data_IF_907133508759
#
_entry.id   IF_907133508759
#
_cell.length_a   1.000
_cell.length_b   1.000
_cell.length_c   1.000
_cell.angle_alpha   90.00
_cell.angle_beta   90.00
_cell.angle_gamma   90.00
#
_symmetry.space_group_name_H-M   'P 1'
#
loop_
_entity.id
_entity.type
_entity.pdbx_description
1 polymer ?
#
# COMPACT_ATOMS: atom_id res chain seq x y z
N UNK A 1 33.85 -14.03 -7.52
CA UNK A 1 33.62 -14.32 -6.04
C UNK A 1 31.72 -13.02 -6.37
N UNK A 2 31.53 -13.01 -7.46
CA UNK A 2 30.15 -12.15 -7.45
C UNK A 2 28.81 -13.27 -7.49
N UNK A 3 28.86 -13.97 -8.16
CA UNK A 3 27.79 -15.22 -7.91
C UNK A 3 26.84 -15.49 -6.69
N UNK A 4 27.99 -15.29 -5.54
CA UNK A 4 27.56 -15.15 -4.10
C UNK A 4 27.25 -14.42 -3.41
N UNK A 5 27.03 -13.35 -4.37
CA UNK A 5 26.22 -12.05 -3.81
C UNK A 5 24.89 -12.25 -4.43
N UNK A 6 24.54 -12.36 -5.73
CA UNK A 6 22.71 -12.98 -6.10
C UNK A 6 22.39 -13.79 -5.83
N UNK A 7 23.12 -15.16 -5.95
CA UNK A 7 22.07 -16.06 -5.00
C UNK A 7 21.49 -15.68 -3.68
N UNK A 8 22.18 -14.96 -3.03
CA UNK A 8 22.51 -14.82 -1.09
C UNK A 8 21.32 -13.82 -1.25
N UNK A 9 21.15 -13.07 -2.25
CA UNK A 9 20.26 -11.53 -2.61
C UNK A 9 19.10 -12.36 -2.67
N UNK A 10 18.89 -13.03 -3.53
CA UNK A 10 17.73 -13.68 -3.95
C UNK A 10 16.83 -14.51 -2.94
N UNK A 11 17.96 -15.11 -2.25
CA UNK A 11 17.50 -16.12 -0.82
C UNK A 11 16.48 -15.17 -0.21
N UNK A 12 17.35 -14.02 0.42
CA UNK A 12 16.92 -13.24 1.02
C UNK A 12 15.55 -13.09 1.29
N UNK A 13 15.41 -12.05 -0.12
CA UNK A 13 14.60 -11.42 -0.93
C UNK A 13 13.24 -12.27 -0.82
N UNK A 14 13.16 -14.06 -0.83
CA UNK A 14 12.70 -14.61 -1.00
C UNK A 14 11.90 -15.24 -0.05
N UNK A 15 13.10 -15.45 1.29
CA UNK A 15 12.31 -15.47 2.56
C UNK A 15 11.09 -14.41 3.30
N UNK A 16 11.89 -12.98 2.67
CA UNK A 16 11.13 -11.79 3.32
C UNK A 16 9.93 -11.83 2.13
N UNK A 17 9.90 -12.06 0.99
CA UNK A 17 8.31 -12.45 0.59
C UNK A 17 7.66 -13.73 1.26
N UNK A 18 8.46 -14.50 1.79
CA UNK A 18 7.32 -15.48 2.09
C UNK A 18 7.03 -15.19 3.91
N UNK A 19 7.68 -14.57 4.58
CA UNK A 19 7.40 -13.94 5.66
C UNK A 19 6.11 -12.81 5.53
N UNK A 20 5.60 -11.73 4.53
CA UNK A 20 4.51 -10.90 3.95
C UNK A 20 3.76 -12.08 4.04
N UNK A 21 3.53 -12.76 2.90
CA UNK A 21 2.80 -13.79 2.66
C UNK A 21 2.64 -14.35 4.38
N UNK A 22 2.90 -15.04 5.09
CA UNK A 22 3.16 -16.27 6.13
C UNK A 22 2.22 -15.05 7.01
N UNK A 23 2.49 -13.68 7.01
CA UNK A 23 2.01 -12.75 8.26
C UNK A 23 0.44 -12.14 7.42
N UNK A 24 -0.04 -12.43 6.03
CA UNK A 24 -1.24 -11.58 5.76
C UNK A 24 -2.87 -12.17 6.85
N UNK A 25 -3.16 -11.04 6.69
CA UNK A 25 -3.89 -11.71 7.78
C UNK A 25 -5.84 -11.70 6.55
N UNK A 26 -6.02 -13.24 7.04
CA UNK A 26 -7.46 -13.35 5.67
C UNK A 26 -8.55 -12.61 6.46
N UNK A 27 -9.58 -12.63 5.69
CA UNK A 27 -11.23 -12.23 5.82
C UNK A 27 -11.37 -12.97 7.15
N UNK A 28 -11.01 -14.08 7.85
CA UNK A 28 -11.13 -14.86 9.40
C UNK A 28 -10.61 -13.92 10.35
N UNK A 29 -9.80 -12.81 9.87
CA UNK A 29 -8.90 -12.37 11.11
C UNK A 29 -7.33 -12.91 11.40
N UNK A 30 -7.28 -14.40 11.05
CA UNK A 30 -6.18 -14.92 11.23
C UNK A 30 -5.25 -14.80 10.22
N UNK A 31 -3.96 -15.03 10.73
CA UNK A 31 -2.53 -14.36 9.96
C UNK A 31 -2.69 -16.02 9.14
N UNK A 32 -2.27 -15.72 7.56
CA UNK A 32 -2.16 -17.34 6.67
C UNK A 32 -1.16 -18.95 7.72
N UNK A 33 -0.17 -17.90 7.90
CA UNK A 33 0.65 -18.79 9.02
C UNK A 33 -0.22 -19.59 9.98
N UNK A 34 -0.67 -19.22 10.87
CA UNK A 34 -1.37 -19.83 11.69
C UNK A 34 -2.43 -20.56 11.18
N UNK A 35 -3.23 -20.09 10.28
CA UNK A 35 -4.44 -20.49 9.71
C UNK A 35 -4.34 -21.77 8.85
N UNK A 36 -2.88 -21.94 7.91
CA UNK A 36 -2.45 -23.18 7.61
C UNK A 36 -2.44 -24.43 8.48
N UNK A 37 -2.09 -23.90 9.68
CA UNK A 37 -2.01 -25.20 10.43
C UNK A 37 -3.12 -26.39 10.57
N UNK A 38 -4.10 -25.84 10.24
CA UNK A 38 -5.45 -26.62 10.59
C UNK A 38 -6.31 -26.49 9.24
N UNK A 39 -6.31 -25.91 8.34
CA UNK A 39 -6.95 -25.72 6.91
C UNK A 39 -5.82 -26.39 6.05
N UNK A 40 -6.82 -27.23 5.00
CA UNK A 40 -6.18 -28.00 3.87
C UNK A 40 -6.71 -27.17 2.65
N UNK A 41 -5.90 -25.95 1.99
CA UNK A 41 -6.52 -25.03 1.10
C UNK A 41 -7.96 -25.07 0.86
N UNK A 42 -8.64 -23.75 1.82
CA UNK A 42 -10.14 -23.40 1.78
C UNK A 42 -9.89 -22.46 0.44
N UNK A 43 -10.55 -22.22 0.06
CA UNK A 43 -11.43 -20.86 -0.69
C UNK A 43 -10.45 -19.48 -0.55
N UNK A 44 -10.04 -19.21 1.18
CA UNK A 44 -9.84 -18.25 1.31
C UNK A 44 -8.15 -17.98 1.62
N UNK A 45 -7.13 -19.06 1.83
CA UNK A 45 -5.73 -19.06 1.52
C UNK A 45 -5.57 -19.56 0.59
N UNK A 46 -5.99 -20.53 -0.34
CA UNK A 46 -5.71 -21.33 -1.86
C UNK A 46 -5.02 -20.17 -2.58
N UNK A 47 -5.68 -18.82 -2.99
CA UNK A 47 -5.48 -18.12 -3.42
C UNK A 47 -3.81 -17.63 -3.07
N UNK A 48 -3.72 -16.97 -2.10
CA UNK A 48 -2.62 -16.67 -1.14
C UNK A 48 -1.65 -18.09 -1.05
N UNK A 49 -1.68 -18.95 -1.26
CA UNK A 49 -0.85 -20.22 -0.89
C UNK A 49 -0.19 -19.99 -2.75
N UNK A 50 -1.20 -20.03 -3.94
CA UNK A 50 -0.92 -20.08 -4.74
C UNK A 50 0.30 -18.60 -5.37
N UNK A 51 0.57 -17.89 -4.59
CA UNK A 51 1.30 -16.86 -4.84
C UNK A 51 2.44 -17.32 -4.07
N UNK A 52 2.50 -18.28 -2.68
CA UNK A 52 3.61 -18.49 -2.25
C UNK A 52 4.42 -19.47 -2.88
N UNK A 53 3.25 -20.55 -3.60
CA UNK A 53 3.92 -21.32 -4.55
C UNK A 53 5.01 -20.32 -6.11
N UNK A 54 4.84 -19.60 -6.20
CA UNK A 54 5.15 -18.75 -7.06
C UNK A 54 7.07 -18.28 -6.86
N UNK A 55 6.49 -17.87 -5.31
CA UNK A 55 7.43 -16.93 -4.89
C UNK A 55 8.90 -18.08 -4.61
N UNK A 56 8.60 -19.58 -4.23
CA UNK A 56 9.47 -20.57 -4.00
C UNK A 56 9.82 -21.05 -5.58
N UNK A 57 9.44 -21.23 -6.73
CA UNK A 57 9.43 -21.19 -7.85
C UNK A 57 10.58 -20.43 -8.42
N UNK A 58 11.73 -20.85 -8.80
CA UNK A 58 12.95 -19.69 -9.42
C UNK A 58 12.27 -19.21 -10.64
N UNK A 59 11.26 -19.91 -11.90
CA UNK A 59 11.59 -19.29 -12.92
C UNK A 59 10.08 -18.55 -13.39
N UNK A 60 9.07 -18.48 -12.59
CA UNK A 60 7.97 -17.90 -12.46
C UNK A 60 8.54 -15.95 -12.35
N UNK A 61 8.41 -15.02 -13.26
CA UNK A 61 8.63 -14.12 -13.57
C UNK A 61 7.21 -12.88 -14.30
N UNK A 62 6.98 -11.81 -13.13
CA UNK A 62 5.79 -11.06 -13.97
C UNK A 62 6.71 -10.13 -14.74
N UNK A 63 6.46 -9.63 -16.18
CA UNK A 63 7.37 -8.56 -16.83
C UNK A 63 8.73 -8.87 -16.70
N UNK A 64 9.00 -9.69 -16.57
CA UNK A 64 10.47 -10.01 -15.98
C UNK A 64 11.25 -9.55 -15.11
N UNK A 65 10.38 -9.64 -14.06
CA UNK A 65 10.31 -9.12 -12.40
C UNK A 65 10.25 -10.53 -11.66
N UNK A 66 10.73 -11.56 -11.37
CA UNK A 66 10.95 -12.15 -10.03
C UNK A 66 9.95 -12.15 -9.12
N UNK A 67 8.86 -13.06 -9.31
CA UNK A 67 7.91 -13.41 -8.15
C UNK A 67 7.46 -12.92 -7.12
N UNK A 68 9.02 -12.96 -6.26
CA UNK A 68 9.13 -12.11 -5.20
C UNK A 68 9.57 -11.09 -4.77
N UNK A 69 10.16 -10.50 -5.86
CA UNK A 69 10.49 -8.98 -6.14
C UNK A 69 9.02 -8.21 -5.79
N UNK A 70 7.95 -9.17 -6.78
CA UNK A 70 6.70 -8.22 -6.46
C UNK A 70 5.86 -8.29 -5.62
N UNK A 71 6.23 -9.43 -4.70
CA UNK A 71 5.28 -9.35 -3.21
C UNK A 71 6.29 -8.28 -2.63
N UNK A 72 7.21 -7.98 -2.77
CA UNK A 72 8.23 -6.80 -1.95
C UNK A 72 7.50 -5.57 -2.05
N UNK A 73 7.69 -5.56 -3.67
CA UNK A 73 7.03 -4.13 -4.24
C UNK A 73 5.63 -3.60 -3.88
N UNK A 74 4.66 -4.97 -3.33
CA UNK A 74 3.31 -4.48 -3.67
C UNK A 74 3.07 -4.70 -1.69
N UNK A 75 3.92 -5.23 -1.15
CA UNK A 75 4.06 -5.19 0.62
C UNK A 75 4.47 -3.85 0.76
N UNK A 76 5.59 -2.77 -0.22
CA UNK A 76 6.05 -1.50 0.32
C UNK A 76 4.93 -0.48 0.71
N UNK A 77 4.96 0.27 1.83
CA UNK A 77 4.17 0.67 2.05
C UNK A 77 4.23 2.25 1.29
N UNK A 78 5.37 2.35 1.10
CA UNK A 78 5.49 3.64 0.72
C UNK A 78 4.92 3.71 -0.86
N UNK A 79 5.41 2.82 -1.35
CA UNK A 79 4.90 2.22 -2.98
C UNK A 79 3.22 2.43 -2.95
N UNK A 80 2.81 1.99 -1.91
CA UNK A 80 1.31 2.07 -1.78
C UNK A 80 0.67 2.97 -1.39
N UNK A 81 1.44 4.01 -0.65
CA UNK A 81 0.64 5.13 -0.32
C UNK A 81 1.18 6.19 -2.13
N UNK A 82 2.25 6.07 -2.84
CA UNK A 82 2.32 6.90 -4.07
C UNK A 82 1.61 6.57 -5.05
N UNK A 83 0.72 5.67 -4.74
CA UNK A 83 -0.36 5.15 -6.14
C UNK A 83 -1.39 6.03 -5.61
N UNK A 84 -1.58 6.65 -4.38
CA UNK A 84 -2.59 7.61 -4.08
C UNK A 84 -2.27 8.81 -4.14
N UNK A 85 -0.86 9.39 -3.53
CA UNK A 85 0.13 10.37 -3.34
C UNK A 85 1.38 10.78 -4.43
N UNK A 86 1.27 10.57 -5.56
CA UNK A 86 3.03 10.41 -6.29
C UNK A 86 3.44 11.61 -5.83
N UNK A 87 2.93 12.88 -5.42
CA UNK A 87 3.24 14.30 -5.18
C UNK A 87 3.58 13.95 -3.40
N UNK A 88 4.51 14.17 -3.12
CA UNK A 88 4.94 13.91 -1.82
C UNK A 88 4.33 15.53 -1.21
N UNK A 89 4.44 16.42 -1.95
CA UNK A 89 4.23 18.00 -0.62
C UNK A 89 2.08 18.12 -1.19
N UNK A 90 1.43 16.96 -1.47
CA UNK A 90 0.29 17.14 -1.58
C UNK A 90 -0.21 16.85 0.52
N UNK A 91 0.23 16.49 1.14
CA UNK A 91 0.16 15.91 2.54
C UNK A 91 0.36 18.20 3.00
N UNK A 92 1.02 19.20 2.45
CA UNK A 92 0.81 20.30 2.81
C UNK A 92 0.12 21.18 2.39
N UNK A 93 -1.19 21.59 3.07
CA UNK A 93 -1.92 22.23 2.82
C UNK A 93 -1.31 23.67 2.01
N UNK A 94 -1.73 24.10 0.63
CA UNK A 94 -0.67 24.95 0.30
C UNK A 94 -0.92 26.54 1.23
N UNK A 95 -2.22 26.88 1.36
CA UNK A 95 -2.33 28.01 2.17
C UNK A 95 -1.56 28.23 3.59
N UNK A 96 -2.16 27.28 4.57
CA UNK A 96 -2.30 27.27 5.97
C UNK A 96 -0.50 26.74 6.15
N UNK A 97 0.40 26.07 5.17
CA UNK A 97 1.38 25.25 5.11
C UNK A 97 1.26 24.32 6.49
N UNK A 98 0.10 23.77 6.76
CA UNK A 98 0.37 22.92 7.86
C UNK A 98 -0.41 21.74 7.36
N UNK A 99 -0.43 20.22 8.07
CA UNK A 99 -0.49 19.20 7.34
C UNK A 99 -1.74 19.35 6.80
N UNK A 100 -2.42 18.66 5.84
CA UNK A 100 -3.64 18.86 5.07
C UNK A 100 -4.41 17.97 6.02
N UNK A 101 -5.67 17.90 6.36
CA UNK A 101 -6.36 17.12 7.35
C UNK A 101 -7.24 15.87 5.90
N UNK A 102 -7.33 16.11 5.32
CA UNK A 102 -8.29 15.03 4.45
C UNK A 102 -7.07 14.50 3.56
N UNK A 103 -5.91 14.91 3.38
CA UNK A 103 -4.76 13.77 2.79
C UNK A 103 -4.38 12.93 3.60
N UNK A 104 -4.22 13.36 4.87
CA UNK A 104 -4.39 12.07 6.17
C UNK A 104 -5.32 11.37 6.35
N UNK A 105 -6.79 11.56 6.08
CA UNK A 105 -7.94 10.69 6.56
C UNK A 105 -8.03 9.65 5.22
N UNK A 106 -7.47 10.25 4.09
CA UNK A 106 -7.49 9.48 3.10
C UNK A 106 -6.53 8.50 3.03
N UNK A 107 -5.51 8.28 3.64
CA UNK A 107 -4.14 7.53 4.56
C UNK A 107 -4.53 6.67 5.27
N UNK A 108 -5.90 7.18 5.74
CA UNK A 108 -6.50 6.27 6.66
C UNK A 108 -7.26 5.45 6.31
N UNK A 109 -8.30 6.08 5.47
CA UNK A 109 -8.63 4.81 5.01
C UNK A 109 -8.23 4.40 4.14
N UNK A 110 -7.31 4.27 3.27
CA UNK A 110 -6.81 3.04 2.57
C UNK A 110 -5.83 2.39 3.28
N UNK A 111 -5.66 1.97 5.03
CA UNK A 111 -5.55 1.41 5.96
C UNK A 111 -4.14 1.62 6.03
N UNK A 112 -3.63 2.61 5.83
CA UNK A 112 -2.06 3.17 5.93
C UNK A 112 -1.66 3.62 7.82
N UNK A 113 -0.84 3.57 8.35
CA UNK A 113 -0.44 3.85 9.49
C UNK A 113 0.30 5.08 9.96
N UNK A 114 -0.02 5.65 11.02
CA UNK A 114 0.77 7.17 11.28
C UNK A 114 2.71 7.02 10.58
N UNK A 115 3.17 5.78 11.24
CA UNK A 115 4.29 6.25 11.21
C UNK A 115 4.70 5.91 9.26
N UNK A 116 4.23 5.13 8.84
CA UNK A 116 4.11 4.46 7.15
C UNK A 116 3.56 6.23 6.55
N UNK A 117 2.99 6.95 6.65
CA UNK A 117 2.86 7.90 6.21
C UNK A 117 3.51 8.88 6.74
N UNK A 118 3.35 9.05 8.15
CA UNK A 118 5.14 10.64 8.15
C UNK A 118 6.14 10.19 7.32
N UNK A 119 6.79 8.58 7.13
CA UNK A 119 8.11 8.28 6.86
C UNK A 119 7.86 8.97 5.04
N UNK A 120 6.68 8.29 4.55
CA UNK A 120 6.41 8.59 3.42
C UNK A 120 6.67 9.88 2.93
N UNK A 121 6.10 10.98 3.70
CA UNK A 121 5.88 12.06 3.50
C UNK A 121 7.20 13.09 3.98
N UNK A 122 7.88 12.12 4.58
CA UNK A 122 8.92 12.57 5.06
C UNK A 122 8.99 14.13 6.95
N UNK A 123 7.56 13.88 7.39
CA UNK A 123 6.92 14.90 7.85
C UNK A 123 7.32 14.32 9.58
N UNK A 124 8.35 15.48 10.28
CA UNK A 124 9.21 15.57 11.53
C UNK A 124 8.19 15.12 12.73
N UNK A 125 8.26 14.76 13.58
CA UNK A 125 7.27 13.87 14.65
C UNK A 125 6.62 15.08 15.16
N UNK A 126 7.88 16.43 15.54
CA UNK A 126 6.82 17.73 16.18
C UNK A 126 5.47 18.28 15.76
N UNK A 127 5.84 18.74 14.20
CA UNK A 127 4.71 18.57 13.03
C UNK A 127 3.47 17.56 13.53
N UNK A 128 3.76 16.59 13.31
CA UNK A 128 2.49 15.68 12.99
C UNK A 128 2.16 15.52 14.41
N UNK A 129 2.56 15.80 15.67
CA UNK A 129 2.16 15.68 17.00
C UNK A 129 0.94 16.87 17.17
N UNK A 130 1.99 18.26 16.77
CA UNK A 130 1.04 19.32 16.34
C UNK A 130 -0.20 19.05 15.76
N UNK A 131 -0.28 18.67 14.87
CA UNK A 131 -1.32 18.55 13.97
C UNK A 131 -2.19 17.32 14.30
N UNK A 132 -1.92 15.98 15.27
CA UNK A 132 -2.88 15.36 15.74
C UNK A 132 -3.56 16.18 16.96
N UNK A 133 -2.76 16.94 17.50
CA UNK A 133 -3.82 17.58 18.87
C UNK A 133 -4.55 18.66 18.48
N UNK A 134 -4.23 18.90 17.01
CA UNK A 134 -5.24 20.28 16.54
C UNK A 134 -6.69 19.51 16.07
N UNK A 135 -6.21 18.40 15.41
CA UNK A 135 -7.42 18.17 14.57
C UNK A 135 -8.17 16.66 15.16
N UNK A 136 -7.23 15.68 16.03
CA UNK A 136 -7.72 14.82 16.36
C UNK A 136 -7.25 14.28 17.82
N UNK A 137 -7.57 15.14 18.68
CA UNK A 137 -7.54 15.08 20.14
C UNK A 137 -7.14 13.63 21.32
N UNK A 138 -8.26 12.87 20.23
CA UNK A 138 -8.98 11.72 21.06
C UNK A 138 -8.56 10.25 20.34
N UNK A 139 -8.03 10.36 18.88
CA UNK A 139 -7.84 9.68 18.04
C UNK A 139 -7.74 8.34 18.41
N UNK A 140 -7.43 7.66 19.15
CA UNK A 140 -6.96 6.64 19.63
C UNK A 140 -8.60 5.64 19.76
N UNK A 141 -9.16 6.42 20.65
CA UNK A 141 -10.33 6.65 21.15
C UNK A 141 -11.69 6.56 20.07
N UNK A 142 -11.66 7.28 18.96
CA UNK A 142 -12.52 7.80 17.99
C UNK A 142 -11.88 7.65 16.84
N UNK A 143 -10.78 6.64 16.39
CA UNK A 143 -10.74 7.05 14.86
C UNK A 143 -11.39 6.42 14.52
N UNK A 144 -12.17 5.60 14.51
CA UNK A 144 -13.99 5.16 13.74
C UNK A 144 -14.78 6.06 13.19
N UNK A 145 -15.21 7.07 14.51
CA UNK A 145 -15.80 8.20 14.76
C UNK A 145 -15.07 9.07 13.71
N UNK A 146 -14.34 9.45 13.71
CA UNK A 146 -13.31 10.23 12.34
C UNK A 146 -13.33 9.56 11.22
N UNK A 147 -13.62 9.00 10.75
CA UNK A 147 -13.37 8.17 9.46
C UNK A 147 -14.42 7.89 9.00
N UNK A 148 -15.62 8.20 9.74
CA UNK A 148 -16.88 7.57 9.31
C UNK A 148 -17.48 9.27 8.74
N UNK A 149 -17.50 10.58 9.60
CA UNK A 149 -17.44 11.70 9.99
C UNK A 149 -16.66 12.63 8.14
N UNK A 150 -15.64 12.18 7.97
CA UNK A 150 -15.10 12.96 7.95
C UNK A 150 -14.23 12.15 6.41
N UNK A 151 -14.18 10.88 6.24
CA UNK A 151 -14.20 9.92 5.35
C UNK A 151 -14.42 9.95 3.97
N UNK A 152 -15.76 10.02 4.19
CA UNK A 152 -16.58 10.24 2.83
C UNK A 152 -16.17 11.17 1.89
N UNK A 153 -16.44 12.93 2.78
CA UNK A 153 -16.24 14.33 2.06
C UNK A 153 -14.28 14.23 1.38
N UNK A 154 -13.36 13.84 2.39
CA UNK A 154 -12.61 13.81 2.05
C UNK A 154 -12.02 12.52 0.89
N UNK A 155 -12.58 11.71 0.72
CA UNK A 155 -12.47 10.98 -0.48
C UNK A 155 -12.88 11.15 -1.79
N UNK A 156 -14.28 11.98 -1.46
CA UNK A 156 -15.17 12.68 -2.76
C UNK A 156 -13.91 13.91 -3.29
N UNK A 157 -13.71 14.14 -2.54
CA UNK A 157 -12.86 16.00 -2.72
C UNK A 157 -11.24 15.25 -3.39
N UNK A 158 -11.06 14.71 -2.43
CA UNK A 158 -10.17 13.73 -3.70
C UNK A 158 -10.03 13.05 -4.38
N UNK A 159 -11.32 12.13 -5.33
CA UNK A 159 -11.35 11.77 -6.09
C UNK A 159 -11.63 13.16 -7.59
N UNK A 160 -11.88 14.17 -6.58
CA UNK A 160 -12.55 15.27 -7.54
C UNK A 160 -10.96 16.01 -8.22
N UNK A 161 -10.09 15.75 -7.03
CA UNK A 161 -8.87 16.39 -7.58
C UNK A 161 -7.88 15.44 -8.45
N UNK A 162 -8.13 14.26 -8.22
CA UNK A 162 -7.48 12.92 -8.90
C UNK A 162 -8.20 12.06 -9.78
N UNK A 163 -9.13 12.45 -10.81
CA UNK A 163 -9.99 11.75 -11.66
C UNK A 163 -8.97 10.84 -12.08
N UNK A 164 -7.78 11.11 -12.88
CA UNK A 164 -7.19 10.07 -13.45
C UNK A 164 -6.28 9.18 -12.74
N UNK A 165 -6.24 9.71 -11.36
CA UNK A 165 -6.10 8.22 -10.78
C UNK A 165 -7.20 7.48 -9.79
N UNK A 166 -8.52 7.76 -10.02
CA UNK A 166 -9.75 7.18 -9.68
C UNK A 166 -9.80 6.14 -10.82
N UNK A 167 -9.45 6.73 -11.64
CA UNK A 167 -9.73 5.52 -13.45
C UNK A 167 -8.40 4.43 -13.62
N UNK A 168 -7.05 4.86 -12.51
CA UNK A 168 -5.98 3.36 -12.45
C UNK A 168 -6.87 2.24 -11.49
N UNK A 169 -6.94 1.46 -12.71
CA UNK A 169 -6.93 0.11 -12.42
C UNK A 169 -5.33 -0.61 -12.66
N UNK A 170 -5.06 -0.61 -11.16
CA UNK A 170 -3.95 -1.23 -10.55
C UNK A 170 -3.92 -2.84 -10.86
N UNK A 171 -3.51 -3.67 -12.70
CA UNK A 171 -3.28 -4.59 -12.65
C UNK A 171 -1.77 -4.75 -13.18
N UNK A 172 -1.02 -6.00 -11.98
CA UNK A 172 -0.17 -6.55 -12.84
C UNK A 172 1.32 -5.10 -12.93
N UNK A 173 1.61 -4.22 -12.03
CA UNK A 173 2.20 -3.14 -12.33
C UNK A 173 2.03 -2.44 -12.86
N UNK A 174 1.59 -2.55 -13.95
CA UNK A 174 0.71 -1.12 -14.89
C UNK A 174 -0.40 -0.60 -14.53
N UNK A 175 -0.35 0.85 -14.53
CA UNK A 175 -1.52 1.96 -14.27
C UNK A 175 -2.15 1.87 -15.54
N UNK A 176 -3.77 1.76 -15.51
CA UNK A 176 -4.19 1.84 -16.66
C UNK A 176 -5.54 3.17 -16.55
N UNK A 177 -5.58 3.54 -17.26
CA UNK A 177 -6.54 4.94 -17.24
C UNK A 177 -7.58 4.53 -17.75
N UNK A 178 -8.87 4.33 -17.40
CA UNK A 178 -10.33 4.23 -18.19
C UNK A 178 -11.17 5.03 -18.59
N UNK A 179 -10.54 5.59 -20.09
CA UNK A 179 -11.25 6.59 -20.83
C UNK A 179 -12.52 5.70 -21.52
N UNK A 180 -13.56 6.32 -21.83
CA UNK A 180 -14.39 6.29 -23.01
C UNK A 180 -14.93 4.64 -22.86
N UNK A 181 -14.69 4.39 -21.29
CA UNK A 181 -15.46 2.78 -21.05
C UNK A 181 -13.85 1.84 -21.35
N UNK A 182 -12.65 1.78 -21.94
CA UNK A 182 -11.81 1.12 -22.75
C UNK A 182 -10.41 1.91 -21.40
N UNK A 183 -9.70 0.75 -21.32
CA UNK A 183 -8.37 0.50 -20.07
C UNK A 183 -7.12 1.03 -20.84
N UNK A 184 -6.64 2.30 -20.71
CA UNK A 184 -5.68 2.38 -21.83
C UNK A 184 -4.27 2.37 -20.43
N UNK A 185 -3.12 1.61 -21.11
CA UNK A 185 -1.87 1.55 -20.13
C UNK A 185 -1.35 2.92 -20.10
N UNK A 186 -0.61 3.43 -18.97
CA UNK A 186 0.34 4.58 -18.75
C UNK A 186 1.07 4.25 -17.88
N UNK A 187 2.20 4.44 -18.59
CA UNK A 187 3.89 4.29 -18.47
C UNK A 187 4.14 5.27 -17.32
N UNK A 188 4.88 5.13 -16.23
CA UNK A 188 4.94 5.86 -15.07
C UNK A 188 5.94 6.99 -15.29
N UNK A 189 5.54 8.32 -15.77
CA UNK A 189 6.64 9.62 -15.93
C UNK A 189 7.54 9.35 -15.22
N UNK A 190 8.99 9.62 -14.75
CA UNK A 190 9.71 9.72 -14.45
C UNK A 190 10.42 11.07 -13.66
N UNK A 191 9.81 11.60 -12.63
CA UNK A 191 10.43 12.66 -12.51
C UNK A 191 10.79 12.81 -10.90
#
# INVERSE_FOLDING_TARGET
MVRNSLEARQSQGKKQALAILDNYILSSGEKLGEHVKYCNECPVCKPILRLRSHVLMNDDTIAGVPYWQVVLMRSDTSQRISNYFPNKSEIIDPLTRDINRDTFIVCQLKGFNDQSIKDYFGIKSDRWNKFKMSYFKDWRQNKEEYLADLGPEAWDRWKEKHPDLCERVHANNVSYIKKDGQLHRVDSVAS
#
